data_IF_269595715359
#
_entry.id   IF_269595715359
#
_cell.length_a   1.000
_cell.length_b   1.000
_cell.length_c   1.000
_cell.angle_alpha   90.00
_cell.angle_beta   90.00
_cell.angle_gamma   90.00
#
_symmetry.space_group_name_H-M   'P 1'
#
loop_
_entity.id
_entity.type
_entity.pdbx_description
1 polymer ?
#
# COMPACT_ATOMS: atom_id res chain seq x y z
N UNK A 1 9.66 -12.84 3.60
CA UNK A 1 9.19 -11.76 2.81
C UNK A 1 8.94 -13.52 1.06
N UNK A 2 10.38 -13.94 0.89
CA UNK A 2 10.01 -14.99 -0.48
C UNK A 2 9.15 -16.05 -0.50
N UNK A 3 8.77 -16.38 0.96
CA UNK A 3 7.99 -17.66 0.93
C UNK A 3 6.74 -16.94 0.59
N UNK A 4 5.93 -15.95 1.00
CA UNK A 4 4.72 -15.44 1.18
C UNK A 4 4.64 -14.64 -0.32
N UNK A 5 4.91 -14.35 -1.08
CA UNK A 5 5.23 -13.60 -2.58
C UNK A 5 5.30 -14.55 -3.21
N UNK A 6 5.90 -15.93 -3.19
CA UNK A 6 6.24 -16.89 -3.87
C UNK A 6 4.88 -18.02 -4.01
N UNK A 7 3.95 -18.20 -2.58
CA UNK A 7 2.78 -18.31 -2.40
C UNK A 7 1.54 -17.47 -2.77
N UNK A 8 1.44 -16.08 -3.09
CA UNK A 8 0.73 -15.22 -3.57
C UNK A 8 1.16 -15.69 -5.36
N UNK A 9 2.25 -15.89 -5.62
CA UNK A 9 2.44 -15.42 -7.50
C UNK A 9 2.00 -16.97 -7.51
N UNK A 10 2.45 -18.26 -7.16
CA UNK A 10 1.97 -19.70 -7.54
C UNK A 10 0.10 -19.58 -7.50
N UNK A 11 -0.71 -18.78 -6.70
CA UNK A 11 -2.15 -18.92 -6.76
C UNK A 11 -2.86 -17.95 -7.85
N UNK A 12 -1.49 -17.27 -8.39
CA UNK A 12 -2.48 -15.93 -9.05
C UNK A 12 -1.79 -16.61 -11.09
N UNK A 13 -0.69 -17.08 -10.90
CA UNK A 13 0.23 -17.79 -12.17
C UNK A 13 -0.19 -19.53 -12.24
N UNK A 14 -0.54 -19.85 -13.27
CA UNK A 14 -1.18 -21.03 -13.34
C UNK A 14 -0.22 -22.71 -13.25
N UNK A 15 -0.67 -23.45 -12.53
CA UNK A 15 0.59 -24.25 -11.41
C UNK A 15 1.63 -24.78 -11.61
N UNK A 16 2.31 -24.56 -13.20
CA UNK A 16 3.43 -25.00 -13.73
C UNK A 16 4.39 -23.34 -13.94
N UNK A 17 4.31 -22.43 -12.66
CA UNK A 17 5.35 -21.91 -12.36
C UNK A 17 6.07 -22.22 -11.30
N UNK A 18 7.45 -23.02 -12.07
CA UNK A 18 8.27 -22.91 -11.15
C UNK A 18 9.29 -21.58 -11.19
N UNK A 19 10.35 -20.95 -9.74
CA UNK A 19 11.11 -20.12 -9.70
C UNK A 19 12.34 -20.27 -10.97
N UNK A 20 11.99 -19.91 -12.19
CA UNK A 20 13.07 -19.96 -13.26
C UNK A 20 14.52 -18.99 -12.71
N UNK A 21 14.40 -18.59 -11.68
CA UNK A 21 15.68 -17.90 -11.93
C UNK A 21 17.13 -18.71 -10.77
N UNK A 22 17.16 -19.62 -11.31
CA UNK A 22 18.39 -20.47 -11.41
C UNK A 22 19.52 -20.29 -12.08
N UNK A 23 20.19 -19.33 -12.10
CA UNK A 23 21.14 -18.63 -12.99
C UNK A 23 22.26 -19.70 -13.71
N UNK A 24 21.20 -21.25 -14.16
CA UNK A 24 22.19 -22.30 -14.73
C UNK A 24 21.04 -22.54 -15.77
N UNK A 25 21.51 -21.85 -16.88
CA UNK A 25 20.27 -22.17 -17.96
C UNK A 25 21.12 -21.78 -19.33
N UNK A 26 21.65 -22.67 -20.15
CA UNK A 26 22.68 -22.38 -21.83
C UNK A 26 20.89 -21.36 -23.05
N UNK A 27 19.85 -21.28 -22.41
CA UNK A 27 19.36 -20.86 -23.30
C UNK A 27 18.49 -19.23 -23.41
N UNK A 28 19.34 -18.05 -23.28
CA UNK A 28 19.26 -16.76 -22.58
C UNK A 28 17.72 -16.38 -23.35
N UNK A 29 17.38 -16.76 -24.52
CA UNK A 29 16.36 -16.28 -25.18
C UNK A 29 14.83 -17.03 -24.90
N UNK A 30 15.18 -18.27 -24.37
CA UNK A 30 14.00 -18.74 -23.67
C UNK A 30 13.48 -18.57 -22.70
N UNK A 31 15.02 -18.24 -21.48
CA UNK A 31 14.71 -17.47 -20.42
C UNK A 31 13.95 -15.49 -20.62
N UNK A 32 14.43 -15.08 -21.20
CA UNK A 32 13.91 -13.78 -21.51
C UNK A 32 12.48 -13.43 -21.90
N UNK A 33 12.19 -14.52 -23.36
CA UNK A 33 10.68 -14.86 -23.12
C UNK A 33 9.77 -15.11 -22.31
N UNK A 34 10.43 -16.07 -21.33
CA UNK A 34 9.25 -16.98 -20.18
C UNK A 34 9.68 -15.14 -19.10
N UNK A 35 11.07 -14.60 -18.69
CA UNK A 35 10.97 -13.21 -17.98
C UNK A 35 9.80 -12.03 -18.45
N UNK A 36 9.55 -12.00 -19.66
CA UNK A 36 8.82 -11.14 -20.34
C UNK A 36 7.32 -11.53 -19.91
N UNK A 37 7.27 -12.65 -20.26
CA UNK A 37 6.04 -13.55 -20.07
C UNK A 37 5.19 -12.93 -18.37
N UNK A 38 6.22 -13.36 -17.94
CA UNK A 38 6.20 -13.07 -16.42
C UNK A 38 5.77 -11.98 -15.75
N UNK A 39 6.48 -11.01 -16.51
CA UNK A 39 6.28 -9.62 -16.45
C UNK A 39 5.10 -9.14 -16.64
N UNK A 40 4.62 -9.58 -17.72
CA UNK A 40 3.54 -9.25 -18.65
C UNK A 40 2.07 -9.55 -17.40
N UNK A 41 2.49 -10.94 -16.59
CA UNK A 41 1.18 -11.31 -16.06
C UNK A 41 1.12 -10.62 -14.66
N UNK A 42 2.25 -10.18 -14.16
CA UNK A 42 2.61 -9.73 -12.89
C UNK A 42 2.40 -8.10 -13.18
N UNK A 43 2.48 -7.67 -14.43
CA UNK A 43 2.05 -6.26 -14.61
C UNK A 43 0.57 -5.58 -14.06
N UNK A 44 -0.77 -6.06 -13.91
CA UNK A 44 -1.70 -6.03 -13.48
C UNK A 44 -1.61 -6.74 -11.84
N UNK A 45 -1.06 -7.51 -11.66
CA UNK A 45 -1.45 -8.04 -10.33
C UNK A 45 -0.69 -7.17 -9.26
N UNK A 46 -2.35 -6.61 -8.14
CA UNK A 46 -1.91 -6.17 -6.92
C UNK A 46 -1.41 -6.01 -6.24
N UNK A 47 0.21 -6.40 -6.38
CA UNK A 47 1.46 -6.41 -5.46
C UNK A 47 2.67 -6.40 -6.17
N UNK A 48 3.93 -6.22 -5.94
CA UNK A 48 5.14 -6.62 -6.42
C UNK A 48 5.51 -7.81 -6.67
N UNK A 49 5.73 -8.56 -7.97
CA UNK A 49 5.95 -9.87 -8.12
C UNK A 49 7.62 -10.00 -7.55
N UNK A 50 7.95 -11.42 -7.04
CA UNK A 50 9.30 -11.62 -7.01
C UNK A 50 9.63 -12.35 -8.17
N UNK A 51 10.78 -12.02 -8.78
CA UNK A 51 11.16 -12.52 -10.27
C UNK A 51 12.38 -13.87 -9.96
N UNK A 52 13.08 -13.71 -8.89
CA UNK A 52 13.90 -14.62 -8.51
C UNK A 52 14.92 -14.04 -7.42
N UNK A 53 15.73 -14.77 -6.94
CA UNK A 53 17.07 -14.95 -5.96
C UNK A 53 18.21 -14.29 -6.62
N UNK A 54 19.22 -13.58 -6.06
CA UNK A 54 20.89 -14.17 -6.39
C UNK A 54 21.02 -13.81 -4.62
N UNK A 55 21.77 -15.51 -4.55
CA UNK A 55 22.52 -15.58 -3.75
C UNK A 55 23.91 -15.61 -4.72
N UNK A 56 24.75 -14.80 -4.21
CA UNK A 56 26.65 -14.57 -4.53
C UNK A 56 27.24 -15.92 -3.56
N UNK A 57 26.68 -16.29 -2.97
CA UNK A 57 27.46 -17.85 -2.49
C UNK A 57 27.47 -18.93 -3.53
N UNK A 58 26.52 -19.09 -4.62
CA UNK A 58 26.08 -19.92 -5.59
C UNK A 58 26.97 -19.28 -6.53
N UNK A 59 27.59 -18.31 -7.06
CA UNK A 59 28.69 -18.01 -8.00
C UNK A 59 29.73 -18.59 -7.63
N UNK A 60 29.83 -19.79 -8.26
CA UNK A 60 31.08 -20.81 -8.25
C UNK A 60 31.74 -19.81 -9.39
N UNK A 61 32.97 -18.50 -8.73
CA UNK A 61 33.79 -17.86 -9.47
C UNK A 61 34.08 -16.79 -8.55
N UNK A 62 35.36 -16.12 -9.00
CA UNK A 62 35.55 -14.83 -8.44
C UNK A 62 34.46 -13.75 -9.34
N UNK A 63 33.26 -13.47 -9.06
CA UNK A 63 32.90 -12.29 -9.59
C UNK A 63 33.76 -11.08 -9.31
N UNK A 64 34.64 -10.60 -10.19
CA UNK A 64 34.97 -9.29 -10.10
C UNK A 64 34.27 -8.46 -9.75
N UNK A 65 34.42 -7.51 -8.16
CA UNK A 65 33.42 -6.68 -7.88
C UNK A 65 33.41 -5.34 -8.97
N UNK A 66 34.50 -5.45 -9.47
CA UNK A 66 34.37 -4.23 -11.07
C UNK A 66 33.42 -4.43 -11.74
N UNK A 67 33.52 -5.89 -12.16
CA UNK A 67 32.58 -6.08 -13.89
C UNK A 67 31.12 -6.01 -12.97
N UNK A 68 30.76 -6.31 -11.15
CA UNK A 68 29.54 -6.36 -10.93
C UNK A 68 29.24 -4.57 -11.14
N UNK A 69 30.04 -3.83 -10.62
CA UNK A 69 30.17 -2.34 -10.06
C UNK A 69 29.70 -1.85 -11.98
N UNK A 70 30.44 -2.30 -12.77
CA UNK A 70 30.26 -1.72 -14.64
C UNK A 70 29.12 -2.11 -14.80
N UNK A 71 28.34 -3.60 -14.57
CA UNK A 71 26.81 -3.87 -15.11
C UNK A 71 25.88 -2.89 -14.24
N UNK A 72 25.91 -3.07 -13.10
CA UNK A 72 24.77 -2.08 -12.38
C UNK A 72 24.97 -1.09 -11.92
N UNK A 73 26.05 -0.41 -12.00
CA UNK A 73 26.48 0.94 -11.04
C UNK A 73 26.33 0.84 -9.62
N UNK A 74 26.39 -0.35 -9.11
CA UNK A 74 26.44 -0.35 -7.91
C UNK A 74 27.41 -1.67 -6.98
N UNK A 75 27.80 -1.43 -6.30
CA UNK A 75 29.02 -2.40 -5.45
C UNK A 75 28.49 -3.50 -5.14
N UNK A 76 29.14 -4.73 -5.70
CA UNK A 76 28.15 -6.21 -5.24
C UNK A 76 27.99 -6.28 -3.62
N UNK A 77 26.76 -7.16 -3.88
CA UNK A 77 26.32 -7.09 -2.13
C UNK A 77 27.85 -7.72 -1.35
N UNK A 78 27.33 -7.61 0.64
CA UNK A 78 28.17 -8.49 1.18
C UNK A 78 28.00 -10.05 0.62
N UNK A 79 29.21 -10.95 0.24
CA UNK A 79 28.63 -12.54 0.32
C UNK A 79 27.83 -13.44 1.20
N UNK A 80 27.49 -12.69 2.50
CA UNK A 80 26.12 -13.38 3.02
C UNK A 80 24.81 -12.59 2.56
N UNK A 81 24.79 -11.72 1.83
CA UNK A 81 23.27 -10.97 1.15
C UNK A 81 22.62 -12.03 0.36
N UNK A 82 21.55 -12.13 0.46
CA UNK A 82 20.60 -12.39 0.04
C UNK A 82 19.75 -11.40 -1.04
N UNK A 83 19.78 -11.51 -2.35
CA UNK A 83 19.20 -10.29 -3.30
C UNK A 83 17.72 -10.58 -3.37
N UNK A 84 16.58 -10.25 -3.31
CA UNK A 84 15.40 -10.36 -3.60
C UNK A 84 15.29 -9.68 -4.97
N UNK A 85 14.68 -10.54 -6.14
CA UNK A 85 14.84 -9.42 -7.53
C UNK A 85 13.34 -9.33 -8.27
N UNK A 86 12.74 -7.99 -7.64
CA UNK A 86 11.50 -7.91 -7.95
C UNK A 86 11.25 -7.07 -9.40
N UNK A 87 9.76 -7.11 -10.16
CA UNK A 87 9.35 -6.86 -10.92
C UNK A 87 9.82 -5.00 -10.84
N UNK A 88 10.17 -4.18 -11.41
CA UNK A 88 9.73 -2.92 -11.32
C UNK A 88 8.41 -2.08 -11.30
N UNK A 89 7.77 -1.89 -10.52
CA UNK A 89 6.73 -1.26 -10.58
C UNK A 89 7.14 0.29 -10.15
N UNK A 90 8.30 0.70 -10.22
CA UNK A 90 8.49 2.16 -9.56
C UNK A 90 8.74 2.36 -7.96
N UNK A 91 9.26 3.21 -8.20
CA UNK A 91 9.89 3.87 -6.60
C UNK A 91 8.48 4.73 -5.89
N UNK A 92 7.81 5.46 -6.91
CA UNK A 92 6.54 6.49 -5.87
C UNK A 92 5.78 5.49 -5.32
N UNK A 93 5.75 5.64 -3.55
CA UNK A 93 4.61 5.18 -2.65
C UNK A 93 3.32 6.12 -2.56
N UNK A 94 2.33 5.86 -1.87
CA UNK A 94 1.58 6.63 -0.77
C UNK A 94 2.20 7.33 0.02
N UNK A 95 3.31 7.62 0.33
CA UNK A 95 4.18 8.31 1.29
C UNK A 95 4.68 9.57 0.46
N UNK A 96 5.28 9.19 -0.89
CA UNK A 96 5.90 9.77 -1.92
C UNK A 96 4.84 11.00 -2.24
N UNK A 97 3.53 10.68 -2.35
CA UNK A 97 2.40 11.12 -2.55
C UNK A 97 1.29 12.10 -2.06
N UNK A 98 1.50 11.92 -0.20
CA UNK A 98 0.71 12.07 0.60
C UNK A 98 1.67 13.68 1.27
N UNK A 99 1.31 14.94 0.22
CA UNK A 99 1.46 16.19 0.77
C UNK A 99 0.27 16.87 0.28
N UNK A 100 0.57 17.82 0.96
CA UNK A 100 -0.59 19.10 0.02
C UNK A 100 -0.40 19.29 -1.77
N UNK A 101 -1.57 19.24 -2.44
CA UNK A 101 -1.49 19.51 -3.70
C UNK A 101 -0.77 20.72 -3.93
N UNK A 102 -0.82 22.03 -3.02
CA UNK A 102 0.06 23.08 -3.05
C UNK A 102 1.26 22.92 -2.54
N UNK A 103 1.88 22.71 -2.00
CA UNK A 103 3.35 22.13 -1.59
C UNK A 103 4.09 21.44 -2.62
N UNK A 104 3.32 20.05 -3.13
CA UNK A 104 4.09 19.57 -4.46
C UNK A 104 3.92 20.13 -5.69
N UNK A 105 3.15 21.37 -6.44
CA UNK A 105 3.04 22.23 -7.42
C UNK A 105 4.48 23.37 -7.13
N UNK A 106 4.36 23.59 -6.07
CA UNK A 106 5.71 24.36 -5.79
C UNK A 106 6.95 24.01 -5.65
N UNK A 107 6.77 22.49 -5.73
CA UNK A 107 7.97 21.82 -5.74
C UNK A 107 8.27 21.17 -7.42
N UNK A 108 7.53 21.53 -7.80
CA UNK A 108 8.07 21.48 -9.30
C UNK A 108 9.01 21.71 -9.82
N UNK A 109 9.76 20.92 -10.84
CA UNK A 109 10.97 21.52 -11.33
C UNK A 109 10.77 23.12 -12.16
N UNK A 110 11.98 23.75 -12.24
CA UNK A 110 11.68 25.45 -12.78
C UNK A 110 11.95 24.83 -14.09
N UNK A 111 10.96 24.84 -15.19
CA UNK A 111 10.79 25.01 -16.54
C UNK A 111 11.18 26.39 -17.07
N UNK A 112 11.87 26.30 -18.28
CA UNK A 112 12.45 27.32 -19.10
C UNK A 112 11.36 27.74 -20.31
N UNK A 113 11.01 28.40 -20.63
CA UNK A 113 10.01 28.45 -21.88
C UNK A 113 11.25 28.99 -23.15
N UNK A 114 11.12 29.09 -24.40
CA UNK A 114 11.63 29.34 -25.58
C UNK A 114 12.85 30.49 -25.34
N UNK A 115 12.41 31.14 -24.58
CA UNK A 115 13.30 32.70 -24.39
C UNK A 115 14.22 32.10 -23.16
N UNK A 116 13.95 31.33 -22.37
CA UNK A 116 15.03 30.71 -20.92
C UNK A 116 14.33 31.43 -19.98
N UNK A 117 13.10 32.45 -19.75
CA UNK A 117 12.60 32.71 -18.84
C UNK A 117 11.75 31.61 -17.61
N UNK A 118 11.66 31.37 -16.67
CA UNK A 118 10.71 30.81 -16.09
C UNK A 118 9.14 30.83 -16.46
N UNK A 119 8.56 29.57 -16.25
CA UNK A 119 7.27 29.04 -16.84
C UNK A 119 6.91 28.62 -15.49
N UNK A 120 5.80 29.90 -15.01
CA UNK A 120 4.89 29.32 -13.64
C UNK A 120 3.98 28.02 -14.51
N UNK A 121 3.87 27.00 -13.38
CA UNK A 121 3.46 26.05 -13.82
C UNK A 121 1.57 26.33 -14.10
N UNK A 122 1.05 25.15 -14.60
CA UNK A 122 -0.29 25.54 -14.43
C UNK A 122 -1.36 25.53 -13.51
N UNK A 123 -2.25 25.71 -13.42
CA UNK A 123 -2.75 25.48 -11.73
C UNK A 123 -2.98 24.04 -11.92
N UNK A 124 -3.53 24.16 -10.43
CA UNK A 124 -4.21 22.86 -10.11
C UNK A 124 -5.12 22.24 -11.19
N UNK A 125 -5.35 20.88 -10.88
CA UNK A 125 -6.36 20.10 -11.72
C UNK A 125 -7.84 20.21 -11.29
N UNK A 126 -8.97 20.53 -11.27
CA UNK A 126 -10.32 21.14 -9.84
C UNK A 126 -10.38 19.93 -8.97
N UNK A 127 -10.63 20.31 -7.95
CA UNK A 127 -10.53 19.85 -6.78
C UNK A 127 -11.10 18.40 -6.45
N UNK A 128 -12.19 17.87 -7.23
CA UNK A 128 -13.39 16.99 -7.50
C UNK A 128 -12.67 16.18 -8.46
N UNK A 129 -11.66 16.21 -9.50
CA UNK A 129 -11.42 15.27 -10.29
C UNK A 129 -10.16 15.55 -9.88
N UNK A 130 -9.03 15.81 -8.60
CA UNK A 130 -8.72 15.09 -7.56
C UNK A 130 -8.52 14.42 -6.39
N UNK A 131 -9.67 14.78 -5.66
CA UNK A 131 -10.50 13.77 -4.86
C UNK A 131 -11.04 12.16 -5.79
N UNK A 132 -11.24 12.53 -6.53
CA UNK A 132 -11.95 11.20 -7.31
C UNK A 132 -10.57 10.51 -7.73
N UNK A 133 -9.25 10.94 -8.23
CA UNK A 133 -8.13 10.11 -8.58
C UNK A 133 -7.84 9.32 -7.05
N UNK A 134 -7.68 10.26 -6.09
CA UNK A 134 -7.48 9.52 -4.83
C UNK A 134 -8.41 8.52 -4.32
N UNK A 135 -9.70 8.63 -4.04
CA UNK A 135 -11.18 8.00 -3.90
C UNK A 135 -11.11 6.43 -4.77
N UNK A 136 -11.28 7.01 -5.98
CA UNK A 136 -11.31 5.69 -7.06
C UNK A 136 -10.33 5.25 -7.60
N UNK A 137 -9.35 5.90 -7.07
CA UNK A 137 -7.92 5.58 -7.83
C UNK A 137 -7.35 4.50 -6.75
N UNK A 138 -6.81 5.59 -5.41
CA UNK A 138 -5.42 5.34 -5.07
C UNK A 138 -6.26 4.35 -3.77
N UNK A 139 -7.71 4.68 -3.32
CA UNK A 139 -8.35 4.14 -2.14
C UNK A 139 -8.97 3.02 -2.42
N UNK A 140 -9.63 3.13 -3.37
CA UNK A 140 -10.48 1.64 -4.34
C UNK A 140 -9.17 0.93 -4.95
N UNK A 141 -8.09 1.37 -5.05
CA UNK A 141 -6.71 0.55 -5.71
C UNK A 141 -6.38 -0.61 -4.23
N UNK A 142 -6.00 0.09 -3.06
CA UNK A 142 -5.24 0.05 -1.88
C UNK A 142 -5.87 -1.03 -1.69
N UNK A 143 -7.66 -1.14 -1.35
CA UNK A 143 -8.53 -2.01 -0.92
C UNK A 143 -8.79 -2.77 -1.34
N UNK A 144 -8.92 -3.08 -3.03
CA UNK A 144 -9.14 -4.23 -3.50
C UNK A 144 -7.44 -4.70 -3.66
N UNK A 145 -6.69 -4.16 -3.53
CA UNK A 145 -5.24 -4.79 -3.67
C UNK A 145 -5.14 -5.80 -2.35
N UNK A 146 -5.90 -5.42 -1.28
CA UNK A 146 -5.87 -5.95 0.14
C UNK A 146 -6.38 -6.70 0.44
N UNK A 147 -8.21 -6.91 -0.60
CA UNK A 147 -9.16 -8.00 -0.40
C UNK A 147 -7.82 -9.24 -1.16
N UNK A 148 -7.78 -8.73 -2.21
CA UNK A 148 -7.06 -10.04 -3.13
C UNK A 148 -5.86 -11.09 -2.55
N UNK A 149 -5.05 -9.84 -1.33
CA UNK A 149 -4.49 -11.09 -0.78
C UNK A 149 -5.21 -11.49 -0.33
N UNK A 150 -5.89 -11.04 1.23
CA UNK A 150 -6.91 -11.89 2.00
C UNK A 150 -7.65 -13.16 1.46
N UNK A 151 -8.08 -12.51 0.11
CA UNK A 151 -8.72 -13.88 -0.62
C UNK A 151 -7.79 -14.96 -0.63
N UNK A 152 -6.55 -14.72 -1.20
CA UNK A 152 -5.68 -15.34 -1.42
C UNK A 152 -5.07 -16.37 -0.29
N UNK A 153 -5.53 -15.98 0.73
CA UNK A 153 -5.16 -16.01 2.14
C UNK A 153 -3.98 -16.13 2.83
N UNK A 154 -3.94 -14.99 2.60
CA UNK A 154 -2.91 -14.46 3.00
C UNK A 154 -2.88 -13.13 4.03
N UNK A 155 -1.90 -12.79 5.13
CA UNK A 155 -1.56 -11.34 5.91
C UNK A 155 -0.82 -10.88 5.80
N UNK A 156 -0.83 -9.68 5.59
CA UNK A 156 0.46 -8.90 5.34
C UNK A 156 1.32 -8.35 6.16
N UNK A 157 0.62 -8.04 7.36
CA UNK A 157 1.67 -7.60 8.73
C UNK A 157 2.27 -6.08 8.86
N UNK A 158 2.82 -5.88 7.55
CA UNK A 158 3.54 -4.92 7.61
C UNK A 158 2.97 -3.55 6.80
N UNK A 159 1.49 -3.58 6.66
CA UNK A 159 1.60 -2.17 6.00
C UNK A 159 1.21 -0.82 6.47
N UNK A 160 1.66 0.08 5.51
CA UNK A 160 2.01 1.29 5.69
C UNK A 160 2.23 1.81 4.52
N UNK A 161 2.20 3.38 4.59
CA UNK A 161 2.58 4.65 3.86
C UNK A 161 3.85 4.17 2.29
N UNK A 162 4.73 3.33 2.95
CA UNK A 162 5.60 2.96 1.44
C UNK A 162 5.55 1.59 1.74
N UNK A 163 4.33 0.42 1.90
CA UNK A 163 4.24 -0.65 1.33
C UNK A 163 3.08 -0.20 0.31
N UNK A 164 2.53 0.77 -0.35
CA UNK A 164 1.50 0.83 -1.25
C UNK A 164 2.21 1.70 -2.18
N UNK A 165 2.81 0.99 -3.38
CA UNK A 165 3.53 1.49 -4.59
C UNK A 165 2.35 2.21 -5.35
N UNK A 166 2.12 3.28 -5.92
CA UNK A 166 1.51 3.88 -6.91
C UNK A 166 2.84 4.00 -8.87
N UNK A 167 1.82 3.66 -9.18
CA UNK A 167 2.71 2.86 -10.47
C UNK A 167 1.25 3.28 -11.86
N UNK A 168 2.14 3.75 -12.74
CA UNK A 168 1.17 3.55 -13.77
C UNK A 168 1.54 2.94 -14.98
N UNK A 169 0.65 2.89 -15.64
CA UNK A 169 0.46 2.03 -17.12
C UNK A 169 1.48 2.05 -17.85
N UNK A 170 1.62 3.75 -18.05
CA UNK A 170 2.73 4.15 -18.95
C UNK A 170 4.28 3.68 -19.16
N UNK A 171 5.03 4.12 -19.64
CA UNK A 171 6.60 3.92 -19.60
C UNK A 171 7.49 4.32 -18.09
N UNK A 172 6.29 5.85 -17.85
CA UNK A 172 7.20 6.86 -16.75
C UNK A 172 6.18 6.18 -15.61
N UNK A 173 6.44 5.67 -14.66
CA UNK A 173 5.86 5.14 -13.99
C UNK A 173 5.58 6.35 -12.68
N UNK A 174 6.62 7.25 -12.65
CA UNK A 174 6.36 8.71 -11.64
C UNK A 174 5.10 9.27 -12.45
N UNK A 175 4.22 9.24 -12.92
CA UNK A 175 3.08 9.71 -13.45
C UNK A 175 2.19 9.80 -13.14
N UNK A 176 2.07 8.82 -12.08
CA UNK A 176 1.13 8.06 -11.32
C UNK A 176 0.69 8.92 -9.87
N UNK A 177 2.01 9.97 -9.70
CA UNK A 177 2.78 10.67 -8.89
C UNK A 177 2.42 12.17 -8.90
N UNK A 178 2.27 12.21 -10.32
CA UNK A 178 2.35 13.75 -10.71
C UNK A 178 1.28 14.81 -9.91
N UNK A 179 1.25 15.84 -9.70
CA UNK A 179 0.44 16.45 -9.20
C UNK A 179 -0.60 16.90 -10.61
N UNK A 180 -0.74 16.47 -11.38
CA UNK A 180 -1.71 16.76 -12.60
C UNK A 180 -1.86 15.14 -12.44
N UNK A 181 -2.14 14.76 -12.10
CA UNK A 181 -2.47 13.07 -12.17
C UNK A 181 -4.01 13.29 -12.35
N UNK A 182 -4.87 12.68 -12.83
CA UNK A 182 -6.61 12.58 -12.96
C UNK A 182 -6.62 11.36 -13.47
N UNK A 183 -6.44 10.42 -14.53
CA UNK A 183 -7.09 9.36 -14.79
C UNK A 183 -6.53 8.16 -14.39
N UNK A 184 -7.57 7.68 -13.32
CA UNK A 184 -7.42 6.58 -12.80
C UNK A 184 -7.46 5.10 -13.41
N UNK A 185 -7.81 4.60 -14.98
CA UNK A 185 -7.79 4.03 -15.64
C UNK A 185 -5.87 3.97 -16.21
N UNK A 186 -5.41 4.82 -15.72
CA UNK A 186 -3.56 4.76 -16.14
C UNK A 186 -3.29 4.43 -14.56
N UNK A 187 -3.85 4.35 -13.60
CA UNK A 187 -3.37 4.08 -12.47
C UNK A 187 -2.96 2.83 -11.77
N UNK A 188 -2.17 2.19 -11.57
CA UNK A 188 -1.79 0.89 -10.96
C UNK A 188 -1.35 1.08 -9.68
N UNK A 189 -2.22 0.13 -8.45
CA UNK A 189 -1.82 0.46 -6.79
C UNK A 189 -1.29 -1.43 -6.64
N UNK A 190 -0.30 -1.48 -6.28
CA UNK A 190 0.36 -2.80 -5.97
C UNK A 190 0.96 -2.61 -3.98
N UNK A 191 0.43 -3.43 -3.45
CA UNK A 191 1.42 -3.69 -2.42
C UNK A 191 2.70 -4.24 -2.05
N UNK A 192 3.60 -3.73 -1.62
CA UNK A 192 4.88 -4.40 -1.16
C UNK A 192 5.14 -4.85 -0.33
N UNK A 193 6.27 -4.80 0.29
CA UNK A 193 7.42 -5.08 1.60
C UNK A 193 6.45 -6.82 2.22
N UNK A 194 6.29 -7.45 1.39
CA UNK A 194 5.83 -8.83 2.29
C UNK A 194 6.75 -9.38 2.81
N UNK A 195 7.64 -8.89 3.43
CA UNK A 195 8.65 -9.39 4.80
C UNK A 195 8.08 -10.20 5.77
N UNK A 196 7.09 -9.41 5.98
CA UNK A 196 6.23 -9.78 7.74
C UNK A 196 5.29 -10.73 7.11
N UNK A 197 4.47 -11.30 5.65
CA UNK A 197 3.43 -11.66 5.49
C UNK A 197 4.06 -12.91 5.51
N UNK A 198 2.01 -13.79 6.10
CA UNK A 198 2.01 -15.28 6.19
C UNK A 198 0.69 -15.40 5.75
N UNK A 199 0.56 -17.17 5.25
CA UNK A 199 -0.47 -17.88 5.33
C UNK A 199 -1.51 -17.73 6.60
N UNK A 200 -2.40 -17.43 6.03
CA UNK A 200 -3.83 -17.32 7.29
C UNK A 200 -3.56 -18.50 8.24
N UNK A 201 -3.18 -19.72 7.69
CA UNK A 201 -2.72 -21.04 8.55
C UNK A 201 -1.81 -21.00 9.43
N UNK A 202 -0.81 -20.02 9.19
CA UNK A 202 0.48 -19.98 10.19
C UNK A 202 0.74 -19.10 10.16
N UNK A 203 -0.51 -18.22 10.73
CA UNK A 203 -0.02 -16.75 12.06
C UNK A 203 -0.50 -17.79 13.01
N UNK A 204 1.05 -17.54 13.51
CA UNK A 204 1.28 -18.59 14.66
C UNK A 204 0.98 -17.66 15.94
N UNK A 205 0.84 -18.08 17.36
CA UNK A 205 0.91 -17.53 17.96
C UNK A 205 2.17 -17.73 18.99
N UNK A 206 3.07 -17.61 18.26
CA UNK A 206 4.70 -17.69 18.58
C UNK A 206 4.93 -16.69 18.17
N UNK A 207 4.56 -15.74 17.41
CA UNK A 207 5.21 -14.08 17.65
C UNK A 207 4.34 -13.40 18.83
N UNK A 208 4.93 -12.68 19.82
CA UNK A 208 5.09 -12.74 21.02
C UNK A 208 3.98 -11.13 20.51
N UNK A 209 4.67 -10.71 19.96
CA UNK A 209 4.40 -9.09 20.03
C UNK A 209 2.83 -9.22 19.13
N UNK A 210 2.11 -9.97 18.51
CA UNK A 210 0.70 -9.97 18.22
C UNK A 210 -0.08 -10.88 18.99
N UNK A 211 0.64 -11.86 19.80
CA UNK A 211 -0.01 -12.22 20.94
C UNK A 211 -0.42 -11.25 22.17
N UNK A 212 0.41 -10.44 21.82
CA UNK A 212 0.11 -9.30 23.17
C UNK A 212 -0.69 -8.78 22.84
N UNK A 213 -0.36 -7.78 21.14
CA UNK A 213 -1.76 -6.95 21.29
C UNK A 213 -3.05 -7.75 21.03
N UNK A 214 -3.52 -8.99 20.29
CA UNK A 214 -4.73 -9.68 20.28
C UNK A 214 -5.39 -9.97 21.67
N UNK A 215 -4.51 -9.93 23.10
CA UNK A 215 -4.63 -10.07 24.40
C UNK A 215 -5.30 -8.88 24.92
N UNK A 216 -4.89 -7.86 24.34
CA UNK A 216 -4.76 -6.12 24.19
C UNK A 216 -7.02 -6.02 24.05
N UNK A 217 -7.22 -6.47 23.41
CA UNK A 217 -8.77 -6.99 22.45
C UNK A 217 -9.50 -8.05 23.00
N UNK A 218 -8.85 -8.69 24.49
CA UNK A 218 -9.51 -10.16 25.07
C UNK A 218 -9.50 -11.23 24.28
N UNK A 219 -8.87 -10.95 23.57
CA UNK A 219 -8.43 -12.52 22.36
C UNK A 219 -7.74 -13.71 23.46
N UNK A 220 -8.07 -14.62 23.45
CA UNK A 220 -7.32 -15.73 24.86
C UNK A 220 -6.88 -16.34 23.94
N UNK A 221 -5.39 -16.21 23.56
CA UNK A 221 -4.50 -16.85 22.75
C UNK A 221 -3.30 -17.44 23.30
N UNK A 222 -3.00 -18.92 23.36
CA UNK A 222 -2.19 -19.09 24.00
C UNK A 222 -0.93 -19.72 23.00
N UNK A 223 0.38 -19.32 23.44
CA UNK A 223 1.58 -20.30 22.56
C UNK A 223 1.49 -21.38 22.85
N UNK A 224 1.51 -22.05 21.03
CA UNK A 224 1.83 -23.31 20.65
C UNK A 224 0.02 -23.41 20.86
N UNK A 225 -0.99 -22.81 20.53
CA UNK A 225 -1.61 -23.52 20.35
C UNK A 225 -2.07 -23.44 18.66
N UNK A 226 -2.90 -24.02 17.77
CA UNK A 226 -3.36 -24.28 16.50
C UNK A 226 -3.90 -23.32 16.16
N UNK A 227 -3.68 -22.15 14.86
CA UNK A 227 -4.26 -21.19 14.78
C UNK A 227 -5.71 -21.39 14.38
N UNK A 228 -6.57 -20.67 15.11
CA UNK A 228 -7.88 -20.87 14.54
C UNK A 228 -8.58 -19.87 13.76
N UNK A 229 -9.58 -19.78 13.44
CA UNK A 229 -9.90 -18.80 12.69
C UNK A 229 -10.08 -17.31 12.90
N UNK A 230 -10.52 -17.12 14.56
CA UNK A 230 -10.34 -16.16 15.27
C UNK A 230 -9.11 -15.31 15.05
N UNK A 231 -7.92 -16.20 15.66
CA UNK A 231 -6.35 -15.76 14.64
C UNK A 231 -6.14 -15.06 13.91
N UNK A 232 -6.56 -15.89 12.69
CA UNK A 232 -6.47 -15.61 11.35
C UNK A 232 -7.19 -14.15 10.96
N UNK A 233 -8.39 -14.10 11.21
CA UNK A 233 -9.25 -13.29 11.36
C UNK A 233 -8.85 -11.91 11.99
N UNK A 234 -8.51 -11.85 12.82
CA UNK A 234 -7.80 -10.64 14.25
C UNK A 234 -6.75 -10.27 13.27
N UNK A 235 -5.46 -10.86 12.66
CA UNK A 235 -4.50 -10.82 11.81
C UNK A 235 -5.02 -9.78 10.31
N UNK A 236 -5.70 -10.30 9.31
CA UNK A 236 -6.38 -9.65 8.26
C UNK A 236 -7.05 -8.52 9.52
N UNK A 237 -7.73 -8.21 10.35
CA UNK A 237 -8.28 -6.83 10.73
C UNK A 237 -6.67 -5.93 11.31
N UNK A 238 -5.83 -6.51 11.69
CA UNK A 238 -4.66 -5.79 11.40
C UNK A 238 -4.15 -5.03 10.72
N UNK A 239 -4.15 -6.08 9.18
CA UNK A 239 -4.17 -5.53 8.11
C UNK A 239 -5.13 -4.58 7.93
N UNK A 240 -6.08 -4.15 7.98
CA UNK A 240 -7.74 -3.35 7.53
C UNK A 240 -7.00 -2.12 8.21
N UNK A 241 -6.79 -2.32 9.46
CA UNK A 241 -6.59 -1.18 10.92
C UNK A 241 -5.32 -0.16 10.27
N UNK A 242 -4.30 -0.91 9.65
CA UNK A 242 -3.13 -0.27 9.38
C UNK A 242 -3.58 0.62 7.93
N UNK A 243 -4.06 -0.28 7.36
CA UNK A 243 -4.79 0.11 5.71
C UNK A 243 -5.44 1.79 5.76
N UNK A 244 -6.39 1.44 6.98
CA UNK A 244 -7.44 2.87 7.48
C UNK A 244 -6.57 3.98 8.25
N UNK A 245 -5.27 3.81 8.52
CA UNK A 245 -4.56 5.38 8.81
C UNK A 245 -3.50 5.32 7.98
N UNK A 246 -3.17 4.43 6.78
CA UNK A 246 -2.75 5.21 5.56
C UNK A 246 -3.80 5.97 4.12
N UNK A 247 -4.93 5.55 4.27
CA UNK A 247 -6.05 5.74 3.92
C UNK A 247 -6.38 7.16 4.53
N UNK A 248 -6.56 7.23 5.66
CA UNK A 248 -6.52 8.74 6.39
C UNK A 248 -5.95 9.77 6.24
N UNK A 249 -4.42 9.46 6.78
CA UNK A 249 -3.34 10.32 6.16
C UNK A 249 -3.48 10.56 4.76
N UNK A 250 -3.56 9.75 4.12
CA UNK A 250 -3.65 9.85 2.49
C UNK A 250 -4.71 11.21 1.85
N UNK A 251 -5.82 10.74 3.05
CA UNK A 251 -6.92 12.36 2.30
C UNK A 251 -7.05 13.04 3.08
N UNK A 252 -6.37 13.24 4.35
CA UNK A 252 -6.23 14.61 5.15
C UNK A 252 -4.85 15.35 4.68
N UNK A 253 -4.12 14.55 4.03
CA UNK A 253 -2.98 15.20 3.48
C UNK A 253 -2.93 15.66 1.93
N UNK A 254 -3.46 14.61 1.14
CA UNK A 254 -3.67 15.42 -0.26
C UNK A 254 -4.93 16.07 -1.04
N UNK A 255 -5.91 16.13 -0.24
CA UNK A 255 -7.12 17.23 -0.58
C UNK A 255 -7.28 18.20 0.71
N UNK A 256 -6.14 18.45 1.32
CA UNK A 256 -6.30 19.45 1.78
C UNK A 256 -5.96 21.11 0.94
N UNK A 257 -6.80 21.96 1.51
CA UNK A 257 -7.19 22.98 0.44
C UNK A 257 -6.05 24.38 0.96
N UNK A 258 -5.01 24.30 1.27
CA UNK A 258 -3.91 25.34 1.31
C UNK A 258 -4.01 26.74 0.64
N UNK A 259 -3.99 27.53 1.03
CA UNK A 259 -3.73 28.97 0.03
C UNK A 259 -2.53 28.82 0.02
N UNK A 260 -1.60 28.90 0.93
CA UNK A 260 -0.30 29.34 0.39
C UNK A 260 0.57 27.99 0.68
N UNK A 261 1.86 27.39 0.35
CA UNK A 261 2.64 26.54 1.34
C UNK A 261 3.29 26.58 2.12
N UNK A 262 3.25 27.77 2.61
CA UNK A 262 3.50 27.71 4.27
C UNK A 262 2.61 27.38 5.05
N UNK A 263 1.10 27.79 4.61
CA UNK A 263 0.04 27.33 5.92
C UNK A 263 0.14 26.35 6.57
N UNK A 264 0.27 26.59 8.09
CA UNK A 264 0.08 25.85 8.53
C UNK A 264 -1.08 24.36 8.73
N UNK A 265 -0.40 23.16 8.54
CA UNK A 265 -1.35 22.07 8.90
C UNK A 265 -1.52 21.27 9.79
N UNK A 266 -2.64 20.36 10.49
CA UNK A 266 -2.28 20.02 11.39
C UNK A 266 -1.52 18.62 11.32
N UNK A 267 -0.85 18.10 12.05
CA UNK A 267 -0.13 16.33 12.05
C UNK A 267 -1.02 15.35 11.51
N UNK A 268 -0.66 14.87 10.54
CA UNK A 268 -1.19 13.62 9.74
C UNK A 268 -0.58 12.63 9.57
N UNK A 269 0.94 12.73 10.36
CA UNK A 269 1.70 11.56 10.76
C UNK A 269 0.62 10.07 11.37
N UNK A 270 1.25 8.84 11.27
CA UNK A 270 0.34 7.95 11.89
C UNK A 270 0.63 7.82 13.50
N UNK A 271 1.47 8.38 13.75
CA UNK A 271 1.52 8.27 15.47
C UNK A 271 0.78 9.37 15.95
N UNK A 272 0.52 10.45 15.71
CA UNK A 272 -0.37 11.45 15.88
C UNK A 272 -1.35 11.29 15.17
N UNK A 273 -1.99 10.43 14.08
CA UNK A 273 -3.84 10.36 13.88
C UNK A 273 -3.92 9.29 14.97
N UNK A 274 -3.22 7.78 15.37
CA UNK A 274 -3.07 7.18 16.36
C UNK A 274 -3.84 7.65 17.79
N UNK A 275 -2.68 8.54 18.09
CA UNK A 275 -2.93 9.40 19.07
C UNK A 275 -4.32 9.89 19.42
N UNK A 276 -4.65 10.65 17.90
CA UNK A 276 -5.59 11.31 18.25
C UNK A 276 -7.28 10.55 17.80
N UNK A 277 -7.64 9.62 17.35
CA UNK A 277 -8.26 9.11 17.45
C UNK A 277 -8.50 7.89 18.08
N UNK A 278 -7.37 7.42 18.69
CA UNK A 278 -6.71 6.19 19.46
C UNK A 278 -7.47 6.62 21.08
N UNK A 279 -6.90 7.35 21.44
CA UNK A 279 -6.77 8.23 23.00
C UNK A 279 -7.81 9.33 22.99
N UNK A 280 -7.87 10.36 22.17
CA UNK A 280 -8.42 11.53 22.21
C UNK A 280 -10.24 11.59 22.22
N UNK A 281 -10.07 10.83 21.09
CA UNK A 281 -11.84 10.86 20.39
C UNK A 281 -12.55 9.50 21.13
N UNK A 282 -11.62 8.52 21.87
CA UNK A 282 -12.15 7.21 21.82
C UNK A 282 -12.20 5.93 20.43
N UNK A 283 -11.67 6.45 19.24
CA UNK A 283 -12.47 5.41 18.46
C UNK A 283 -13.35 6.22 17.67
N UNK A 284 -14.14 7.29 18.07
CA UNK A 284 -15.22 7.42 17.75
C UNK A 284 -14.63 8.65 16.42
N UNK A 285 -14.91 7.89 15.13
CA UNK A 285 -14.48 8.41 13.64
C UNK A 285 -15.78 8.93 13.39
N UNK A 286 -16.98 8.80 13.48
CA UNK A 286 -18.21 9.23 12.83
C UNK A 286 -18.74 10.69 13.37
N UNK A 287 -18.43 10.57 14.56
CA UNK A 287 -18.65 12.30 15.21
C UNK A 287 -17.84 12.89 16.14
N UNK A 288 -17.13 12.85 17.06
CA UNK A 288 -15.68 13.24 17.59
C UNK A 288 -14.84 13.67 16.44
N UNK A 289 -14.33 12.78 15.59
CA UNK A 289 -13.50 13.00 14.98
C UNK A 289 -13.79 13.47 13.73
N UNK A 290 -15.10 13.23 12.65
CA UNK A 290 -15.06 13.94 11.66
C UNK A 290 -15.90 15.70 12.56
N UNK A 291 -15.99 15.87 13.45
CA UNK A 291 -16.35 17.66 13.78
C UNK A 291 -15.03 17.89 14.13
N UNK A 292 -14.23 17.24 14.89
CA UNK A 292 -12.65 17.83 14.67
C UNK A 292 -12.43 18.20 13.08
N UNK A 293 -12.74 17.41 12.43
CA UNK A 293 -12.13 17.51 10.79
C UNK A 293 -12.90 18.52 10.32
N UNK A 294 -14.08 18.71 10.68
CA UNK A 294 -15.02 20.07 9.85
C UNK A 294 -14.61 21.72 10.78
N UNK A 295 -14.23 21.74 11.64
CA UNK A 295 -13.83 22.82 12.42
C UNK A 295 -11.95 23.00 12.01
N UNK A 296 -11.54 22.30 10.74
CA UNK A 296 -10.64 23.08 10.32
C UNK A 296 -10.79 23.04 8.66
N UNK A 297 -10.61 24.94 8.64
CA UNK A 297 -11.22 25.03 7.25
C UNK A 297 -10.78 24.32 6.12
N UNK A 298 -9.23 24.20 5.70
CA UNK A 298 -8.54 23.53 4.80
C UNK A 298 -9.07 21.41 4.42
N UNK A 299 -10.08 21.49 5.41
CA UNK A 299 -10.74 20.24 5.13
C UNK A 299 -11.99 20.22 5.09
N UNK A 300 -12.52 21.46 4.50
CA UNK A 300 -14.24 21.86 4.87
C UNK A 300 -14.84 20.75 3.24
N UNK A 301 -14.07 20.85 2.12
CA UNK A 301 -14.50 20.09 0.72
C UNK A 301 -14.06 18.11 0.93
N UNK A 302 -13.20 18.17 2.33
CA UNK A 302 -13.27 16.56 2.42
C UNK A 302 -14.29 16.14 3.07
N UNK A 303 -15.09 17.18 4.08
CA UNK A 303 -15.46 16.50 5.02
C UNK A 303 -16.52 16.53 4.17
N UNK A 304 -17.34 17.67 3.35
CA UNK A 304 -18.80 17.22 2.19
C UNK A 304 -18.04 16.07 1.57
N UNK A 305 -17.45 15.62 0.82
CA UNK A 305 -17.14 14.77 -0.02
C UNK A 305 -17.12 13.00 0.62
N UNK A 306 -17.12 13.17 1.99
CA UNK A 306 -17.32 11.93 3.32
C UNK A 306 -18.62 11.70 3.69
N UNK A 307 -19.57 12.88 3.36
CA UNK A 307 -20.72 12.84 4.02
C UNK A 307 -21.58 12.71 3.08
N UNK A 308 -20.98 12.44 1.81
CA UNK A 308 -21.94 12.02 1.09
C UNK A 308 -22.60 10.70 1.22
N UNK A 309 -23.89 10.10 0.59
CA UNK A 309 -24.41 9.35 0.48
C UNK A 309 -24.62 9.00 1.94
N UNK A 310 -25.09 9.65 2.70
CA UNK A 310 -25.44 9.12 4.53
C UNK A 310 -24.04 9.11 5.11
N UNK A 311 -22.80 9.36 4.85
CA UNK A 311 -21.70 9.34 5.46
C UNK A 311 -20.88 8.45 4.93
N UNK A 312 -21.07 7.73 3.46
CA UNK A 312 -20.44 6.66 2.51
C UNK A 312 -18.65 6.65 2.86
N UNK A 313 -18.25 7.83 3.11
CA UNK A 313 -16.91 8.10 3.43
C UNK A 313 -16.62 7.34 4.82
N UNK A 314 -17.38 8.51 5.83
CA UNK A 314 -17.01 8.04 7.23
C UNK A 314 -17.40 6.68 7.81
N UNK A 315 -18.00 5.78 6.79
CA UNK A 315 -18.65 4.28 6.91
C UNK A 315 -17.15 3.21 6.43
N UNK A 316 -16.99 4.15 5.66
CA UNK A 316 -15.40 3.32 4.86
C UNK A 316 -14.22 3.10 5.95
N UNK A 317 -13.44 4.66 6.37
CA UNK A 317 -13.36 4.88 7.74
C UNK A 317 -13.36 3.93 8.80
N UNK A 318 -14.47 4.16 9.46
CA UNK A 318 -15.01 3.53 10.62
C UNK A 318 -14.73 2.41 10.54
N UNK A 319 -15.22 1.67 9.21
CA UNK A 319 -15.10 -0.09 9.02
C UNK A 319 -13.34 -0.84 9.21
N UNK A 320 -12.48 -0.14 8.62
CA UNK A 320 -11.34 0.12 8.19
C UNK A 320 -10.63 0.56 9.91
N UNK A 321 -10.65 1.62 10.17
CA UNK A 321 -9.97 1.97 11.57
C UNK A 321 -10.59 1.36 12.89
N UNK A 322 -11.75 0.51 12.96
CA UNK A 322 -12.52 -0.03 14.20
C UNK A 322 -12.23 -1.82 13.82
N UNK A 323 -11.58 -2.11 12.82
CA UNK A 323 -11.76 -3.68 12.07
C UNK A 323 -10.80 -4.13 13.45
N UNK A 324 -10.23 -3.74 14.11
CA UNK A 324 -9.51 -5.37 15.69
C UNK A 324 -10.68 -5.08 16.48
N UNK A 325 -11.48 -4.09 16.81
CA UNK A 325 -12.36 -4.25 17.69
C UNK A 325 -13.48 -4.98 17.08
N UNK A 326 -13.76 -4.84 15.93
CA UNK A 326 -15.05 -5.42 15.36
C UNK A 326 -14.72 -6.93 14.81
N UNK A 327 -13.30 -7.37 14.34
CA UNK A 327 -13.05 -8.91 14.49
C UNK A 327 -13.09 -9.57 16.22
N UNK A 328 -12.30 -8.71 16.97
CA UNK A 328 -12.48 -9.04 18.71
C UNK A 328 -13.57 -9.16 19.14
N UNK A 329 -14.72 -8.65 18.73
CA UNK A 329 -16.09 -8.52 19.25
C UNK A 329 -16.85 -9.73 18.56
N UNK A 330 -16.35 -10.07 17.34
CA UNK A 330 -17.33 -10.86 16.44
C UNK A 330 -17.40 -12.55 16.76
N UNK A 331 -18.27 -12.94 17.58
CA UNK A 331 -18.53 -14.32 17.99
C UNK A 331 -18.92 -15.46 17.39
N UNK A 332 -18.87 -15.05 15.98
CA UNK A 332 -19.08 -16.05 14.94
C UNK A 332 -18.42 -15.40 13.47
N UNK A 333 -18.05 -16.68 12.54
CA UNK A 333 -17.88 -16.02 11.27
C UNK A 333 -18.72 -15.01 10.36
N UNK A 334 -20.29 -15.37 10.56
CA UNK A 334 -20.86 -14.24 9.70
C UNK A 334 -21.00 -12.89 10.29
N UNK A 335 -20.59 -12.23 11.12
CA UNK A 335 -20.35 -10.65 11.81
C UNK A 335 -18.83 -10.65 11.22
N UNK A 336 -17.96 -11.40 10.05
CA UNK A 336 -16.60 -10.07 9.71
C UNK A 336 -16.93 -9.66 8.49
N UNK A 337 -16.22 -8.82 8.68
CA UNK A 337 -16.43 -7.31 7.74
C UNK A 337 -15.03 -8.30 6.79
N UNK A 338 -15.55 -8.62 5.80
CA UNK A 338 -14.44 -8.79 4.60
C UNK A 338 -13.77 -7.04 3.94
N UNK A 339 -12.35 -6.91 3.84
CA UNK A 339 -12.11 -5.80 2.89
C UNK A 339 -12.69 -5.33 1.73
N UNK A 340 -13.07 -6.70 1.30
CA UNK A 340 -13.79 -6.43 -0.72
C UNK A 340 -15.08 -5.75 -0.29
N UNK A 341 -15.86 -6.47 0.51
CA UNK A 341 -17.14 -5.86 1.03
C UNK A 341 -17.08 -4.59 1.04
N UNK A 342 -15.92 -3.91 1.18
CA UNK A 342 -15.79 -2.41 1.42
C UNK A 342 -16.18 -1.84 -0.10
N UNK A 343 -15.75 -2.27 -1.25
CA UNK A 343 -15.91 -1.61 -1.98
C UNK A 343 -17.14 -1.52 -3.07
N UNK A 344 -17.67 -2.21 -2.41
CA UNK A 344 -19.65 -1.83 -2.55
C UNK A 344 -20.10 -0.66 -1.92
N UNK A 345 -19.53 0.00 -1.05
CA UNK A 345 -19.46 1.07 -0.27
C UNK A 345 -20.34 2.16 -1.66
N UNK A 346 -21.21 3.26 -1.54
CA UNK A 346 -21.24 4.18 -2.41
C UNK A 346 -19.89 5.34 -2.76
N UNK A 347 -19.06 5.48 -1.87
CA UNK A 347 -18.08 6.28 -1.82
C UNK A 347 -17.27 5.92 -3.38
N UNK A 348 -17.17 4.29 -3.64
CA UNK A 348 -16.57 3.94 -5.05
C UNK A 348 -17.24 4.56 -6.38
N UNK A 349 -18.67 4.34 -5.83
CA UNK A 349 -19.42 4.52 -7.41
C UNK A 349 -19.44 5.56 -8.18
#
# INVERSE_FOLDING_TARGET
EMAALATLQSSLIDDDWAPIAAARSGNLRKDQMNVAKLVGLLQPAPFTGLLGEVNLAELEGNMEPNEFYRALGVPPPKPEAVWLVHEYAGLSTVDSYAKPPMIRRANLPIKKGFFGNPVTPDPLPPWQTRANYVIKGMVKGAISALADIHEQGLVHRSLGRTSIILSSKTQDKREAVSVYATMTSNLIVKLSDFGFAVPQSKVTTDDPDFVTRARTFGLSIQPGQETNVQIANFAMAEDMHALGFVILALLLTTLAELVTPEDPMPPTDEDSLQRLLGEIFDKDVKEQFREYVMNEDLWQSLVELLDEDDGAGWNVLDSLLNAREKAAAATTQDNLISVRGLLNNPLFN
#
